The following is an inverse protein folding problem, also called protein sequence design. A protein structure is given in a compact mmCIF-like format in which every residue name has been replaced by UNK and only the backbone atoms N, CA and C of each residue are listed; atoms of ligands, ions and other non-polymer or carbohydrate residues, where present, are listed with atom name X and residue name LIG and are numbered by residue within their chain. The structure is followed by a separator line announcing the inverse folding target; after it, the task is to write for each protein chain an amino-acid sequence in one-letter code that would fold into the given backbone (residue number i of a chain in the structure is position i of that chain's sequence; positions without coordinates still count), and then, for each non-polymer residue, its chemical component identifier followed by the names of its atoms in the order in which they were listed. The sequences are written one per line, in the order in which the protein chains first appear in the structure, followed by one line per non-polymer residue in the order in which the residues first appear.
data_IF_887364375274
#
_entry.id   IF_887364375274
#
_cell.length_a   1.000
_cell.length_b   1.000
_cell.length_c   1.000
_cell.angle_alpha   90.00
_cell.angle_beta   90.00
_cell.angle_gamma   90.00
#
_symmetry.space_group_name_H-M   'P 1'
#
loop_
_entity.id
_entity.type
_entity.pdbx_description
1 polymer ?
#
# COMPACT_ATOMS: atom_id res chain seq x y z
N UNK A 1 -4.16 8.25 -10.87
CA UNK A 1 -5.51 7.59 -10.99
C UNK A 1 -5.31 6.26 -11.15
N UNK A 2 -5.97 5.56 -10.72
CA UNK A 2 -6.13 4.21 -11.18
C UNK A 2 -7.42 3.78 -11.86
N UNK A 3 -8.06 3.55 -12.63
CA UNK A 3 -9.37 2.50 -13.13
C UNK A 3 -9.63 1.30 -12.75
N UNK A 4 -10.31 0.86 -12.59
CA UNK A 4 -10.60 -0.25 -12.20
C UNK A 4 -11.96 -0.65 -12.85
N UNK A 5 -11.68 -2.16 -13.27
CA UNK A 5 -13.47 -2.63 -14.24
C UNK A 5 -14.14 -3.08 -13.05
N UNK A 6 -15.28 -2.79 -13.67
CA UNK A 6 -16.47 -3.58 -11.94
C UNK A 6 -16.08 -5.42 -12.32
N UNK A 7 -15.92 -5.32 -13.44
CA UNK A 7 -16.07 -7.41 -13.25
C UNK A 7 -14.55 -7.25 -12.08
N UNK A 8 -13.42 -7.05 -12.84
CA UNK A 8 -12.36 -7.16 -11.84
C UNK A 8 -12.45 -7.09 -10.59
N UNK A 9 -13.03 -6.23 -10.10
CA UNK A 9 -13.69 -5.39 -8.69
C UNK A 9 -14.67 -6.81 -7.89
N UNK A 10 -15.84 -7.04 -8.39
CA UNK A 10 -16.34 -8.27 -8.15
C UNK A 10 -15.91 -9.13 -7.83
N UNK A 11 -15.01 -9.68 -8.85
CA UNK A 11 -14.19 -11.15 -8.71
C UNK A 11 -13.00 -11.42 -7.86
N UNK A 12 -11.81 -9.92 -7.78
CA UNK A 12 -10.99 -10.04 -6.51
C UNK A 12 -11.11 -9.95 -5.46
N UNK A 13 -12.39 -8.83 -5.19
CA UNK A 13 -13.09 -8.25 -4.09
C UNK A 13 -12.18 -6.09 -4.42
N UNK A 14 -12.69 -6.19 -3.35
CA UNK A 14 -12.80 -4.46 -2.71
C UNK A 14 -11.04 -4.29 -2.24
N UNK A 15 -10.84 -2.90 -2.12
CA UNK A 15 -9.50 -2.47 -1.74
C UNK A 15 -9.53 -3.15 0.18
N UNK A 16 -8.00 -3.91 0.08
CA UNK A 16 -7.90 -3.87 1.55
C UNK A 16 -7.88 -2.24 2.56
N UNK A 17 -8.67 -2.64 2.90
CA UNK A 17 -9.01 -1.09 4.26
C UNK A 17 -8.32 -0.89 5.06
N UNK A 18 -7.58 -2.25 5.34
CA UNK A 18 -6.54 -2.39 6.67
C UNK A 18 -5.18 -1.56 6.62
N UNK A 19 -5.14 -1.31 5.31
CA UNK A 19 -3.60 -0.95 4.87
C UNK A 19 -4.04 1.27 4.72
N UNK A 20 -5.39 1.46 4.54
CA UNK A 20 -6.15 2.50 4.81
C UNK A 20 -5.02 3.72 4.13
N UNK A 21 -3.78 4.04 3.68
CA UNK A 21 -3.05 4.94 2.99
C UNK A 21 -1.51 4.33 2.69
N UNK A 22 -1.51 4.34 1.19
CA UNK A 22 0.09 3.73 0.70
C UNK A 22 -0.41 2.48 0.95
N UNK A 23 0.18 2.17 -0.61
CA UNK A 23 0.46 0.97 -1.22
C UNK A 23 -0.85 -0.11 -1.38
N UNK A 24 -2.07 0.60 -0.78
CA UNK A 24 -3.27 -0.04 -0.80
C UNK A 24 -3.82 -0.02 -2.70
N UNK A 25 -3.28 0.48 -3.41
CA UNK A 25 -3.84 0.60 -5.20
C UNK A 25 -2.57 -0.39 -5.70
N UNK A 26 -1.32 -0.72 -5.02
CA UNK A 26 -0.19 -2.12 -5.05
C UNK A 26 -0.60 -3.17 -5.22
N UNK A 27 -1.15 -3.22 -3.33
CA UNK A 27 -1.79 -4.55 -3.03
C UNK A 27 -2.92 -4.93 -4.19
N UNK A 28 -3.98 -4.30 -4.18
CA UNK A 28 -5.07 -4.63 -5.23
C UNK A 28 -4.83 -5.36 -6.61
N UNK A 29 -3.76 -4.52 -6.92
CA UNK A 29 -3.12 -5.27 -8.20
C UNK A 29 -2.29 -6.44 -8.31
N UNK A 30 -1.57 -6.66 -7.33
CA UNK A 30 -0.47 -7.77 -7.18
C UNK A 30 -1.79 -8.92 -6.76
N UNK A 31 -2.88 -8.75 -6.14
CA UNK A 31 -3.79 -9.48 -5.81
C UNK A 31 -4.75 -10.01 -6.94
N UNK A 32 -5.05 -9.05 -7.36
CA UNK A 32 -5.62 -9.33 -8.92
C UNK A 32 -5.10 -10.62 -10.14
N UNK A 33 -3.96 -9.58 -10.30
CA UNK A 33 -2.97 -10.88 -10.71
C UNK A 33 -2.75 -12.03 -10.48
N UNK A 34 -2.55 -11.99 -8.78
CA UNK A 34 -2.28 -13.62 -8.10
C UNK A 34 -3.72 -14.45 -8.38
N UNK A 35 -4.66 -13.80 -8.09
CA UNK A 35 -5.99 -14.57 -7.92
C UNK A 35 -6.77 -15.15 -9.25
N UNK A 36 -6.81 -14.08 -10.10
CA UNK A 36 -7.90 -14.44 -10.99
C UNK A 36 -6.97 -13.75 -12.78
N UNK A 37 -5.57 -13.93 -12.17
CA UNK A 37 -5.04 -13.59 -13.78
C UNK A 37 -5.48 -12.26 -14.25
N UNK A 38 -5.65 -11.00 -13.31
CA UNK A 38 -5.84 -10.01 -14.40
C UNK A 38 -4.89 -9.14 -14.32
N UNK A 39 -4.84 -8.44 -15.42
CA UNK A 39 -3.44 -7.47 -15.84
C UNK A 39 -3.99 -5.87 -15.25
N UNK A 40 -2.45 -4.95 -15.28
CA UNK A 40 -2.40 -4.01 -14.88
C UNK A 40 -2.14 -3.15 -15.85
N UNK A 41 -1.83 -2.32 -17.14
CA UNK A 41 -1.83 -1.45 -17.39
C UNK A 41 -1.43 0.07 -17.29
N UNK A 42 -0.44 0.45 -17.73
CA UNK A 42 -0.28 2.06 -18.11
C UNK A 42 -0.75 2.44 -19.46
N UNK A 43 -1.85 3.59 -19.26
CA UNK A 43 -1.68 4.56 -20.45
C UNK A 43 -1.36 5.38 -19.87
N UNK A 44 0.00 5.67 -21.36
CA UNK A 44 0.96 6.69 -21.18
C UNK A 44 0.38 8.34 -21.43
N UNK A 45 -0.57 7.99 -22.55
CA UNK A 45 -0.94 9.07 -23.45
C UNK A 45 -2.74 9.79 -22.20
N UNK A 46 -2.94 9.23 -21.24
CA UNK A 46 -3.59 9.73 -20.15
C UNK A 46 -2.64 10.70 -18.92
N UNK A 47 -3.09 11.98 -19.26
CA UNK A 47 -2.50 13.10 -19.00
C UNK A 47 -3.23 13.30 -17.73
N UNK A 48 -3.14 13.49 -16.49
CA UNK A 48 -3.79 14.16 -15.69
C UNK A 48 -2.97 15.23 -14.96
N UNK A 49 -3.71 16.26 -15.13
CA UNK A 49 -2.78 17.42 -13.60
C UNK A 49 -3.96 17.23 -12.08
N UNK A 50 -2.84 16.56 -11.28
CA UNK A 50 -2.86 16.06 -10.05
C UNK A 50 -2.13 17.59 -8.95
N UNK A 51 -2.49 18.09 -8.33
CA UNK A 51 -2.01 19.18 -6.84
C UNK A 51 -2.08 17.95 -5.98
N UNK A 52 -0.37 17.52 -5.37
CA UNK A 52 -0.28 17.18 -4.75
C UNK A 52 -0.56 18.41 -3.37
N UNK A 53 -1.26 17.82 -2.32
CA UNK A 53 -1.56 18.96 -1.20
C UNK A 53 -1.12 19.22 0.01
N UNK A 54 0.12 18.60 -0.27
CA UNK A 54 0.64 19.44 0.81
C UNK A 54 2.19 19.78 0.16
N UNK A 55 2.80 20.96 0.94
CA UNK A 55 3.80 21.37 -0.05
C UNK A 55 4.89 21.02 -0.23
N UNK A 56 6.01 21.56 -1.42
CA UNK A 56 6.92 21.00 -1.68
C UNK A 56 8.21 21.55 -1.19
N UNK A 57 8.95 21.03 -0.31
CA UNK A 57 9.82 21.35 -0.20
C UNK A 57 11.28 21.44 -1.11
N UNK A 58 12.16 22.09 -1.45
CA UNK A 58 13.06 22.03 -2.40
C UNK A 58 14.01 21.23 -1.57
N UNK A 59 14.87 20.48 -2.19
CA UNK A 59 15.90 19.53 -1.54
C UNK A 59 17.13 19.57 -2.41
N UNK A 60 17.89 20.61 -2.55
CA UNK A 60 18.56 20.16 -3.98
C UNK A 60 18.04 19.79 -5.19
N UNK A 61 17.60 20.92 -5.91
CA UNK A 61 16.82 21.73 -7.09
C UNK A 61 16.13 20.46 -7.41
N UNK A 62 15.43 19.80 -6.79
CA UNK A 62 14.17 18.59 -7.06
C UNK A 62 13.43 19.03 -5.88
N UNK A 63 12.22 19.27 -6.34
CA UNK A 63 10.86 19.23 -5.58
C UNK A 63 10.47 17.87 -5.35
N UNK A 64 10.78 17.43 -3.81
CA UNK A 64 10.73 16.28 -3.45
C UNK A 64 9.42 16.21 -2.39
N UNK A 65 8.27 15.67 -2.72
CA UNK A 65 7.05 15.74 -1.88
C UNK A 65 7.77 14.68 -0.76
N UNK A 66 7.67 15.56 1.15
CA UNK A 66 7.98 15.46 1.68
C UNK A 66 6.83 14.80 2.34
N UNK A 67 6.64 13.27 2.76
CA UNK A 67 5.65 12.78 3.33
C UNK A 67 5.85 13.00 5.00
N UNK A 68 4.30 13.70 5.52
CA UNK A 68 4.12 13.88 6.66
C UNK A 68 4.74 12.86 7.72
N UNK A 69 4.78 13.30 8.97
CA UNK A 69 5.28 11.85 10.00
C UNK A 69 4.14 10.90 10.11
N UNK A 70 2.93 11.59 10.45
CA UNK A 70 1.57 10.39 10.25
C UNK A 70 1.76 9.25 9.08
N UNK A 71 1.87 9.90 7.79
CA UNK A 71 2.18 8.79 6.13
C UNK A 71 3.39 8.51 6.44
N UNK A 72 4.64 8.77 7.47
CA UNK A 72 5.14 7.32 7.62
C UNK A 72 4.95 6.52 8.50
N UNK A 73 4.23 6.54 9.49
CA UNK A 73 3.68 5.32 10.27
C UNK A 73 3.41 4.35 9.39
N UNK A 74 2.09 4.85 8.58
CA UNK A 74 1.58 3.92 7.70
C UNK A 74 2.34 3.50 6.83
N UNK A 75 3.42 3.94 6.37
CA UNK A 75 4.55 3.77 5.35
C UNK A 75 5.49 2.32 5.77
N UNK A 76 5.63 2.36 6.56
CA UNK A 76 6.63 1.37 7.39
C UNK A 76 6.07 0.22 7.81
N UNK A 77 4.50 0.57 8.44
CA UNK A 77 3.93 -0.95 8.92
C UNK A 77 3.38 -1.21 7.65
N UNK A 78 2.46 -0.79 6.55
CA UNK A 78 2.18 -1.58 5.48
C UNK A 78 3.17 -2.19 4.85
N UNK A 79 4.80 -1.57 4.73
CA UNK A 79 5.74 -1.74 3.56
C UNK A 79 5.72 -3.52 4.12
N UNK A 80 5.81 -3.80 6.09
CA UNK A 80 5.94 -4.55 6.61
C UNK A 80 4.80 -5.68 6.61
N UNK A 81 3.78 -5.20 6.01
CA UNK A 81 2.53 -5.85 6.26
C UNK A 81 2.10 -6.54 4.79
N UNK A 82 3.07 -5.97 3.86
CA UNK A 82 3.00 -6.32 2.46
C UNK A 82 4.20 -7.42 2.19
N UNK A 83 5.28 -7.54 2.78
CA UNK A 83 6.24 -7.90 2.87
C UNK A 83 5.57 -9.14 3.01
N UNK A 84 5.20 -9.41 3.76
CA UNK A 84 4.27 -11.19 4.50
C UNK A 84 3.67 -11.57 3.73
N UNK A 85 2.98 -10.70 2.66
CA UNK A 85 2.22 -11.73 1.45
C UNK A 85 2.54 -12.25 0.04
N UNK A 86 2.48 -13.65 0.17
CA UNK A 86 2.91 -14.31 -1.14
C UNK A 86 3.02 -14.05 -2.24
N UNK A 87 1.74 -13.19 -2.48
CA UNK A 87 1.79 -12.79 -3.73
C UNK A 87 2.34 -11.17 -4.08
N UNK A 88 2.96 -10.66 -3.24
CA UNK A 88 3.70 -9.49 -3.43
C UNK A 88 4.59 -9.47 -3.92
N UNK A 89 5.44 -9.14 -4.91
CA UNK A 89 6.52 -9.16 -6.07
C UNK A 89 7.96 -8.94 -5.32
N UNK A 90 8.79 -10.50 -4.64
CA UNK A 90 10.16 -10.13 -4.37
C UNK A 90 10.73 -9.07 -4.76
N UNK A 91 11.25 -8.82 -5.91
CA UNK A 91 11.58 -7.57 -6.31
C UNK A 91 10.90 -6.76 -5.48
N UNK A 92 10.06 -5.77 -5.51
CA UNK A 92 9.35 -4.89 -4.79
C UNK A 92 9.92 -4.68 -3.38
N UNK A 93 9.66 -5.92 -2.77
CA UNK A 93 10.09 -5.90 -0.94
C UNK A 93 11.34 -5.78 -1.10
N UNK A 94 12.65 -6.36 -1.66
CA UNK A 94 13.85 -5.73 -2.13
C UNK A 94 13.76 -4.38 -2.39
N UNK A 95 13.82 -3.98 -3.32
CA UNK A 95 13.63 -2.11 -3.80
C UNK A 95 13.44 -1.45 -3.33
N UNK A 96 12.03 -1.39 -2.29
CA UNK A 96 11.49 -0.81 -1.26
C UNK A 96 12.19 -1.08 0.51
N UNK A 97 12.54 -2.49 0.21
CA UNK A 97 13.37 -2.58 1.50
C UNK A 97 14.43 -1.73 1.70
N UNK A 98 15.31 -1.65 0.99
CA UNK A 98 16.49 -0.45 0.55
C UNK A 98 16.60 0.77 0.70
N UNK A 99 14.98 1.79 0.19
CA UNK A 99 14.81 2.84 0.37
C UNK A 99 14.24 3.04 1.42
N UNK A 100 13.43 2.40 2.33
CA UNK A 100 12.91 2.58 3.73
C UNK A 100 13.74 2.35 5.05
N UNK A 101 14.70 1.61 4.42
CA UNK A 101 16.26 1.43 5.27
C UNK A 101 16.95 3.05 5.11
N UNK A 102 16.84 3.51 4.07
CA UNK A 102 17.44 5.02 4.13
C UNK A 102 16.40 6.00 4.15
N UNK A 103 15.03 6.11 4.82
CA UNK A 103 14.23 6.79 5.11
C UNK A 103 14.39 6.57 6.80
N UNK A 104 14.61 5.31 7.32
CA UNK A 104 14.72 5.41 8.58
C UNK A 104 15.69 6.08 9.34
N UNK A 105 16.82 6.13 8.66
CA UNK A 105 17.89 7.18 8.97
C UNK A 105 17.67 8.85 8.58
N UNK A 106 17.24 8.79 7.48
CA UNK A 106 17.37 9.85 6.91
C UNK A 106 16.30 11.03 7.70
N UNK A 107 14.93 10.69 7.51
CA UNK A 107 14.12 11.63 7.84
C UNK A 107 14.14 11.69 9.18
N UNK A 108 14.78 11.21 10.56
CA UNK A 108 15.18 11.89 11.90
C UNK A 108 15.69 12.83 12.04
N UNK A 109 16.58 12.54 11.04
CA UNK A 109 18.19 13.08 11.03
C UNK A 109 18.06 14.25 10.26
N UNK A 110 17.42 14.52 9.43
CA UNK A 110 17.65 15.82 8.33
C UNK A 110 16.48 16.13 8.14
N UNK A 111 14.95 16.11 8.75
CA UNK A 111 13.67 16.59 8.56
C UNK A 111 13.12 16.57 9.75
N UNK A 112 12.83 18.03 10.19
CA UNK A 112 12.47 18.65 11.01
C UNK A 112 10.36 18.47 10.87
N UNK A 113 9.26 17.84 12.18
CA UNK A 113 10.05 17.95 13.16
C UNK A 113 10.74 16.61 13.89
N UNK A 114 11.98 16.08 13.79
CA UNK A 114 13.30 15.18 13.81
C UNK A 114 12.43 13.56 14.76
N UNK A 115 12.07 14.52 15.90
CA UNK A 115 11.43 13.51 16.74
C UNK A 115 9.83 12.70 16.82
N UNK A 116 9.32 13.96 16.11
CA UNK A 116 8.10 13.07 15.16
C UNK A 116 8.08 12.16 13.96
N UNK A 117 8.81 12.49 13.64
CA UNK A 117 9.35 11.28 12.21
C UNK A 117 10.02 9.66 13.07
N UNK A 118 10.91 10.34 13.75
CA UNK A 118 11.27 9.19 14.85
C UNK A 118 10.31 8.72 15.42
N UNK A 119 9.20 8.89 15.89
CA UNK A 119 8.26 7.97 17.20
C UNK A 119 7.34 7.66 15.95
N UNK A 120 7.08 8.28 14.57
CA UNK A 120 5.75 7.60 13.88
C UNK A 120 6.72 6.45 13.38
N UNK A 121 8.13 6.51 12.72
CA UNK A 121 8.49 5.23 12.34
C UNK A 121 8.59 4.17 13.15
N UNK A 122 9.12 4.18 14.26
CA UNK A 122 9.12 3.21 15.26
C UNK A 122 7.65 2.60 15.70
N UNK A 123 6.81 3.15 15.69
CA UNK A 123 5.53 2.68 16.17
C UNK A 123 5.07 2.17 14.54
N UNK A 124 5.13 2.97 13.71
CA UNK A 124 5.05 2.02 12.55
C UNK A 124 5.71 0.42 12.30
N UNK A 125 6.50 0.58 12.42
CA UNK A 125 7.64 -0.80 12.67
C UNK A 125 7.45 -1.74 13.54
N UNK A 126 7.06 -1.18 14.90
CA UNK A 126 6.42 -2.31 16.02
C UNK A 126 4.86 -2.79 15.36
N UNK A 127 4.11 -2.02 15.13
CA UNK A 127 2.76 -2.18 14.78
C UNK A 127 2.81 -3.09 13.21
N UNK A 128 3.91 -3.25 12.36
CA UNK A 128 4.26 -3.79 11.29
C UNK A 128 4.97 -4.81 11.60
N UNK A 129 5.47 -5.04 12.79
CA UNK A 129 6.23 -6.21 12.94
C UNK A 129 4.60 -7.47 13.89
N UNK A 130 3.57 -6.48 14.28
CA UNK A 130 2.33 -7.49 14.45
C UNK A 130 1.63 -8.03 13.59
N UNK A 131 1.09 -9.21 13.92
CA UNK A 131 0.12 -10.27 12.57
C UNK A 131 -0.74 -8.98 12.65
N UNK A 132 -1.37 -9.13 11.07
CA UNK A 132 -2.60 -8.57 10.82
C UNK A 132 -3.71 -9.06 11.33
N UNK A 133 -3.93 -9.37 12.20
CA UNK A 133 -5.28 -9.99 12.14
C UNK A 133 -6.40 -9.68 10.88
N UNK A 134 -6.36 -10.67 9.92
CA UNK A 134 -7.10 -10.68 8.85
C UNK A 134 -8.14 -11.11 9.27
N UNK A 135 -9.28 -9.65 9.06
CA UNK A 135 -10.82 -10.04 9.72
C UNK A 135 -10.92 -9.58 8.16
N UNK A 136 -10.61 -11.01 7.05
CA UNK A 136 -11.43 -11.20 5.85
C UNK A 136 -12.72 -11.66 6.17
N UNK A 137 -13.93 -10.15 5.72
CA UNK A 137 -15.54 -10.75 6.16
C UNK A 137 -15.69 -11.97 6.15
N UNK A 138 -15.86 -13.09 6.73
CA UNK A 138 -16.32 -14.27 6.27
C UNK A 138 -17.62 -14.39 5.42
N UNK A 139 -18.01 -13.30 5.31
CA UNK A 139 -18.68 -12.65 4.26
C UNK A 139 -19.03 -13.28 3.13
N UNK A 140 -17.16 -13.65 2.33
CA UNK A 140 -16.76 -13.94 1.06
C UNK A 140 -17.44 -16.02 1.38
N UNK A 141 -16.97 -16.12 2.00
CA UNK A 141 -16.74 -17.71 2.13
C UNK A 141 -17.91 -18.13 2.35
N UNK A 142 -19.32 -17.07 3.26
CA UNK A 142 -20.66 -17.93 3.00
C UNK A 142 -21.09 -17.68 1.49
N UNK A 143 -20.79 -16.61 0.82
CA UNK A 143 -21.45 -16.66 -0.56
C UNK A 143 -21.34 -17.64 -1.52
N UNK A 144 -20.03 -18.03 -1.62
CA UNK A 144 -19.20 -19.49 -1.79
C UNK A 144 -19.98 -20.60 -2.26
N UNK A 145 -20.30 -20.96 -0.70
CA UNK A 145 -21.13 -22.15 -0.29
C UNK A 145 -22.52 -21.61 0.11
N UNK A 146 -23.11 -20.42 -0.63
CA UNK A 146 -24.60 -20.01 -1.05
C UNK A 146 -25.14 -20.36 -2.57
N UNK A 147 -23.82 -20.13 -3.50
CA UNK A 147 -23.67 -20.85 -5.00
C UNK A 147 -23.84 -21.85 -5.37
N UNK A 148 -22.92 -22.90 -4.29
CA UNK A 148 -22.92 -24.27 -4.64
C UNK A 148 -24.44 -24.97 -3.90
N UNK A 149 -25.09 -24.42 -3.29
CA UNK A 149 -26.42 -25.25 -2.87
C UNK A 149 -27.31 -24.39 -3.65
N UNK A 150 -27.82 -23.95 -4.67
CA UNK A 150 -28.50 -23.20 -5.04
C UNK A 150 -28.44 -23.42 -6.93
N UNK A 151 -27.31 -24.29 -7.45
CA UNK A 151 -26.91 -24.74 -8.49
C UNK A 151 -27.06 -26.24 -8.60
N UNK A 152 -28.20 -27.48 -7.90
CA UNK A 152 -28.50 -28.41 -7.61
C UNK A 152 -30.06 -28.73 -8.57
#
# INVERSE_FOLDING_TARGET
ISLISRISLLDVGGFDESLFIDGVDHEWCWRAWHKSQWRSFVVEDAKINHQLGEGDKKVASRSIAIASPFRMYYQFRNYLWLCRRDYVPGYWKKKNGVKYLVKLFYFPICIAPRAMYLKHIIHGVIRGLNPVKSNWPIFLILSSLTKNLMGG
#
